data_IF_076997085545
#
_entry.id   IF_076997085545
#
_cell.length_a   1.000
_cell.length_b   1.000
_cell.length_c   1.000
_cell.angle_alpha   90.00
_cell.angle_beta   90.00
_cell.angle_gamma   90.00
#
_symmetry.space_group_name_H-M   'P 1'
#
loop_
_entity.id
_entity.type
_entity.pdbx_description
1 polymer ?
#
# COMPACT_ATOMS: atom_id res chain seq x y z
N UNK A 1 29.18 -1.51 -3.70
CA UNK A 1 28.20 -0.54 -4.15
C UNK A 1 27.24 0.16 -2.96
N UNK A 2 27.03 1.29 -3.00
CA UNK A 2 25.84 1.95 -1.82
C UNK A 2 24.78 1.72 -2.46
N UNK A 3 23.93 1.46 -1.04
CA UNK A 3 22.32 1.52 -1.43
C UNK A 3 21.79 2.50 -0.49
N UNK A 4 20.50 2.80 -1.34
CA UNK A 4 19.78 3.68 -0.24
C UNK A 4 18.16 2.67 -0.29
N UNK A 5 18.01 2.93 0.60
CA UNK A 5 16.74 1.28 0.61
C UNK A 5 15.58 2.94 1.03
N UNK A 6 14.03 3.38 0.11
CA UNK A 6 13.22 3.67 -0.20
C UNK A 6 12.12 2.90 -0.01
N UNK A 7 11.17 2.88 1.23
CA UNK A 7 10.18 2.29 1.32
C UNK A 7 9.27 3.22 0.87
N UNK A 8 8.26 2.24 0.05
CA UNK A 8 7.11 3.04 -0.76
C UNK A 8 6.12 2.65 -0.57
N UNK A 9 4.48 2.76 -0.70
CA UNK A 9 3.11 1.73 -1.31
C UNK A 9 3.56 1.48 -2.61
N UNK A 10 2.84 0.02 -2.93
CA UNK A 10 2.34 -0.60 -3.71
C UNK A 10 1.59 0.27 -5.15
N UNK A 11 0.73 1.14 -4.52
CA UNK A 11 0.03 1.43 -5.43
C UNK A 11 -0.14 2.88 -6.36
N UNK A 12 0.16 3.74 -4.77
CA UNK A 12 0.26 5.00 -5.06
C UNK A 12 1.72 5.82 -5.32
N UNK A 13 2.52 5.02 -5.04
CA UNK A 13 4.28 4.66 -5.01
C UNK A 13 4.72 6.25 -4.15
N UNK A 14 3.82 6.59 -2.96
CA UNK A 14 4.03 7.45 -2.01
C UNK A 14 5.51 6.82 -1.32
N UNK A 15 6.41 7.67 -0.61
CA UNK A 15 7.60 7.60 -0.05
C UNK A 15 6.96 7.47 1.21
N UNK A 16 6.97 5.93 2.18
CA UNK A 16 6.80 5.80 3.37
C UNK A 16 7.60 6.46 4.09
N UNK A 17 9.00 5.83 3.87
CA UNK A 17 10.24 6.22 4.61
C UNK A 17 11.73 6.06 3.77
N UNK A 18 12.40 7.08 3.71
CA UNK A 18 13.90 6.98 3.55
C UNK A 18 14.74 7.12 4.07
N UNK A 19 15.33 5.59 4.25
CA UNK A 19 16.90 5.71 4.76
C UNK A 19 18.00 6.17 3.91
N UNK A 20 18.70 6.27 5.35
CA UNK A 20 20.24 6.27 5.01
C UNK A 20 21.07 5.72 4.09
N UNK A 21 21.94 6.05 3.74
CA UNK A 21 23.03 5.28 2.50
C UNK A 21 23.71 4.42 3.24
N UNK A 22 23.49 3.26 2.74
CA UNK A 22 24.25 2.06 3.30
C UNK A 22 25.65 2.13 2.83
N UNK A 23 26.62 2.50 3.49
CA UNK A 23 28.01 3.05 2.80
C UNK A 23 28.64 1.29 2.41
N UNK A 24 28.77 1.49 1.39
CA UNK A 24 30.05 0.46 1.17
C UNK A 24 31.83 0.91 1.34
N UNK A 25 32.71 -0.15 1.30
CA UNK A 25 34.07 0.30 1.25
C UNK A 25 35.02 0.91 0.50
N UNK A 26 34.00 1.50 -0.78
CA UNK A 26 34.27 2.37 -1.66
C UNK A 26 33.68 3.93 -1.25
N UNK A 27 32.82 3.94 -0.87
CA UNK A 27 32.09 5.29 -0.40
C UNK A 27 32.73 6.81 -0.28
N UNK A 28 32.31 7.37 -1.14
CA UNK A 28 32.84 8.69 -1.51
C UNK A 28 33.97 8.54 -2.88
N UNK A 29 34.43 7.42 -2.86
CA UNK A 29 35.35 7.42 -4.36
C UNK A 29 34.60 7.97 -5.72
N UNK A 30 35.51 8.71 -6.23
CA UNK A 30 34.97 9.30 -7.73
C UNK A 30 35.05 7.96 -8.46
N UNK A 31 33.48 8.37 -9.43
CA UNK A 31 33.18 7.09 -10.05
C UNK A 31 31.98 6.08 -9.10
N UNK A 32 32.13 6.38 -7.89
CA UNK A 32 30.89 5.41 -6.90
C UNK A 32 29.82 5.76 -7.38
N UNK A 33 28.27 5.08 -7.53
CA UNK A 33 26.99 5.51 -8.07
C UNK A 33 26.57 4.98 -6.27
N UNK A 34 25.25 6.20 -6.10
CA UNK A 34 24.26 5.03 -5.03
C UNK A 34 23.22 4.49 -5.76
N UNK A 35 22.71 3.15 -5.18
CA UNK A 35 21.77 2.84 -6.24
C UNK A 35 20.62 2.71 -5.19
N UNK A 36 19.18 3.00 -5.63
CA UNK A 36 18.18 3.13 -5.02
C UNK A 36 17.63 1.83 -4.77
N UNK A 37 17.13 1.46 -3.75
CA UNK A 37 16.49 0.12 -3.51
C UNK A 37 14.94 0.41 -2.92
N UNK A 38 14.20 0.37 -3.94
CA UNK A 38 12.60 0.56 -3.67
C UNK A 38 12.17 -0.68 -2.82
N UNK A 39 11.04 -0.97 -1.92
CA UNK A 39 10.70 -1.96 -0.89
C UNK A 39 9.29 -1.33 -0.66
N UNK A 40 8.14 -2.52 -1.07
CA UNK A 40 6.88 -2.04 -0.95
C UNK A 40 6.38 -2.56 0.34
N UNK A 41 5.96 -1.56 1.51
CA UNK A 41 5.50 -1.40 2.71
C UNK A 41 4.17 -1.94 2.75
N UNK A 42 3.19 -1.72 2.07
CA UNK A 42 1.73 -1.33 2.26
C UNK A 42 1.05 -1.00 0.98
N UNK A 43 -0.37 -1.01 0.81
CA UNK A 43 -1.29 -0.63 -0.39
C UNK A 43 -1.21 0.58 -0.76
N UNK A 44 -1.74 1.60 0.20
CA UNK A 44 -1.88 2.87 -0.24
C UNK A 44 -1.12 3.92 1.13
N UNK A 45 -0.81 4.81 0.78
CA UNK A 45 -0.65 6.05 1.70
C UNK A 45 -2.22 6.72 2.28
N UNK A 46 -2.22 7.34 3.40
CA UNK A 46 -3.46 7.68 4.35
C UNK A 46 -3.82 8.52 3.24
N UNK A 47 -3.43 9.25 2.58
CA UNK A 47 -4.26 10.65 1.25
C UNK A 47 -4.62 9.81 0.35
N UNK A 48 -3.63 8.64 -0.07
CA UNK A 48 -4.42 7.82 -0.95
C UNK A 48 -5.32 6.76 -0.38
N UNK A 49 -5.81 6.29 0.94
CA UNK A 49 -6.63 5.25 1.11
C UNK A 49 -8.05 6.01 1.32
N UNK A 50 -8.13 7.25 1.07
CA UNK A 50 -9.15 8.06 1.69
C UNK A 50 -10.34 7.69 0.43
N UNK A 51 -9.95 6.82 -0.50
CA UNK A 51 -11.83 6.82 -1.68
C UNK A 51 -11.96 5.89 -0.50
N UNK A 52 -12.51 5.68 0.68
CA UNK A 52 -13.82 5.23 1.35
C UNK A 52 -14.66 6.34 2.72
N UNK A 53 -14.22 7.48 1.57
CA UNK A 53 -15.72 8.23 2.48
C UNK A 53 -17.01 7.43 2.07
N UNK A 54 -17.69 7.00 3.30
CA UNK A 54 -19.31 6.68 3.57
C UNK A 54 -19.87 8.26 2.89
N UNK A 55 -19.99 7.97 1.38
CA UNK A 55 -21.34 8.95 1.40
C UNK A 55 -22.25 8.44 2.31
N UNK A 56 -22.23 9.19 2.96
CA UNK A 56 -24.02 9.54 3.53
C UNK A 56 -24.91 9.56 2.88
N UNK A 57 -25.52 8.75 2.67
CA UNK A 57 -26.74 9.19 2.26
C UNK A 57 -27.25 8.62 3.32
N UNK A 58 -28.97 9.31 4.00
CA UNK A 58 -29.80 8.14 4.40
C UNK A 58 -29.58 7.60 5.60
N UNK A 59 -29.90 8.21 6.93
CA UNK A 59 -31.03 7.88 8.22
C UNK A 59 -31.82 6.32 7.64
N UNK A 60 -31.53 5.41 8.31
CA UNK A 60 -31.72 4.22 9.28
C UNK A 60 -32.30 3.31 7.27
N UNK A 61 -31.84 2.07 7.69
CA UNK A 61 -32.13 1.01 7.29
C UNK A 61 -31.03 -0.09 7.24
N UNK A 62 -31.37 -0.96 8.01
CA UNK A 62 -30.46 -2.02 8.79
C UNK A 62 -30.91 -3.00 7.92
N UNK A 63 -29.73 -3.98 7.43
CA UNK A 63 -30.11 -4.74 6.48
C UNK A 63 -30.63 -6.26 7.08
N UNK A 64 -31.66 -6.37 6.74
CA UNK A 64 -32.67 -7.94 7.84
C UNK A 64 -31.67 -8.71 7.19
N UNK A 65 -31.10 -9.91 7.97
CA UNK A 65 -30.45 -10.55 7.91
C UNK A 65 -31.16 -12.24 6.73
N UNK A 66 -31.71 -11.98 5.60
CA UNK A 66 -32.75 -12.81 4.64
C UNK A 66 -31.80 -13.58 4.74
N UNK A 67 -31.81 -14.87 5.47
CA UNK A 67 -31.34 -16.54 5.38
C UNK A 67 -32.34 -16.68 4.28
N UNK A 68 -32.15 -17.31 3.08
CA UNK A 68 -32.83 -17.91 2.29
C UNK A 68 -32.36 -19.26 1.22
N UNK A 69 -32.64 -20.56 2.08
CA UNK A 69 -32.35 -22.13 1.82
C UNK A 69 -33.32 -22.19 0.87
N UNK A 70 -33.78 -22.39 -0.25
CA UNK A 70 -35.06 -22.98 -0.92
C UNK A 70 -33.81 -24.14 -1.90
N UNK A 71 -33.87 -24.97 -1.13
CA UNK A 71 -33.78 -26.58 -1.73
C UNK A 71 -34.08 -26.31 -3.07
N UNK A 72 -32.81 -27.20 -3.95
CA UNK A 72 -32.96 -27.84 -5.27
C UNK A 72 -33.96 -28.73 -5.26
N UNK A 73 -35.22 -28.65 -6.19
CA UNK A 73 -36.03 -30.40 -6.24
C UNK A 73 -35.84 -30.36 -8.07
N UNK A 74 -35.52 -31.38 -8.13
CA UNK A 74 -35.31 -31.99 -9.80
C UNK A 74 -36.69 -32.25 -9.71
N UNK A 75 -37.51 -32.50 -11.09
CA UNK A 75 -38.55 -33.72 -11.39
C UNK A 75 -38.14 -32.95 -13.68
#
# INVERSE_FOLDING_TARGET
MCYKVVERYSVCKCVYFQHSIDPCSAYGQRGHSIQEKTVLVGYACARHSAHSSPTSPTTGRWPDSGYSSSKGSGR
#
